data_IF_743491198733
#
_entry.id   IF_743491198733
#
_cell.length_a   1.000
_cell.length_b   1.000
_cell.length_c   1.000
_cell.angle_alpha   90.00
_cell.angle_beta   90.00
_cell.angle_gamma   90.00
#
_symmetry.space_group_name_H-M   'P 1'
#
loop_
_entity.id
_entity.type
_entity.pdbx_description
1 polymer ?
#
# COMPACT_ATOMS: atom_id res chain seq x y z
N UNK A 1 -32.85 -7.88 2.88
CA UNK A 1 -31.59 -7.46 2.46
C UNK A 1 -30.82 -8.98 3.14
N UNK A 2 -29.94 -9.21 1.72
CA UNK A 2 -29.32 -10.85 1.73
C UNK A 2 -28.36 -10.24 2.71
N UNK A 3 -27.76 -11.41 3.67
CA UNK A 3 -26.60 -11.39 4.20
C UNK A 3 -25.62 -10.88 3.90
N UNK A 4 -24.58 -10.20 4.15
CA UNK A 4 -23.01 -9.88 3.26
C UNK A 4 -22.51 -11.84 3.32
N UNK A 5 -22.23 -11.81 1.73
CA UNK A 5 -21.62 -12.92 1.37
C UNK A 5 -20.08 -13.09 1.74
N UNK A 6 -20.04 -13.70 2.72
CA UNK A 6 -18.48 -14.13 3.93
C UNK A 6 -17.57 -15.11 3.08
N UNK A 7 -18.06 -15.29 1.71
CA UNK A 7 -17.37 -16.49 0.93
C UNK A 7 -15.74 -15.63 1.33
N UNK A 8 -15.14 -16.23 0.99
CA UNK A 8 -13.85 -16.17 0.64
C UNK A 8 -12.61 -16.61 -0.32
N UNK A 9 -12.09 -16.31 -0.58
CA UNK A 9 -10.15 -17.24 -1.34
C UNK A 9 -9.17 -17.26 -0.86
N UNK A 10 -8.19 -18.17 -0.37
CA UNK A 10 -7.31 -18.25 -0.18
C UNK A 10 -5.89 -17.98 -1.90
N UNK A 11 -5.58 -16.93 -1.90
CA UNK A 11 -4.83 -17.09 -3.17
C UNK A 11 -3.43 -16.53 -2.26
N UNK A 12 -2.38 -16.07 -3.39
CA UNK A 12 -0.86 -15.97 -3.44
C UNK A 12 -0.38 -15.17 -4.25
N UNK A 13 0.44 -14.68 -3.61
CA UNK A 13 1.62 -13.43 -4.10
C UNK A 13 2.86 -13.92 -4.10
N UNK A 14 3.68 -13.10 -4.54
CA UNK A 14 4.99 -13.70 -4.99
C UNK A 14 5.81 -14.72 -5.25
N UNK A 15 5.54 -15.44 -6.13
CA UNK A 15 5.32 -16.82 -6.85
C UNK A 15 4.75 -17.68 -5.90
N UNK A 16 4.04 -17.81 -5.21
CA UNK A 16 3.10 -18.85 -3.92
C UNK A 16 4.00 -18.67 -2.47
N UNK A 17 4.78 -17.57 -2.29
CA UNK A 17 5.39 -17.39 -0.90
C UNK A 17 4.74 -16.36 -0.07
N UNK A 18 3.82 -16.17 -0.45
CA UNK A 18 2.78 -15.24 0.57
C UNK A 18 1.21 -15.44 0.28
N UNK A 19 0.63 -15.84 1.09
CA UNK A 19 -0.66 -16.23 1.23
C UNK A 19 -1.30 -15.09 1.89
N UNK A 20 -2.15 -15.21 1.07
CA UNK A 20 -3.48 -14.07 1.27
C UNK A 20 -5.33 -14.35 1.61
N UNK A 21 -5.36 -14.21 2.39
CA UNK A 21 -7.11 -14.36 2.41
C UNK A 21 -7.60 -13.03 2.06
N UNK A 22 -8.86 -13.26 0.85
CA UNK A 22 -9.37 -12.17 0.95
C UNK A 22 -11.33 -12.31 0.39
N UNK A 23 -12.35 -10.91 0.12
CA UNK A 23 -13.29 -11.44 -0.44
C UNK A 23 -13.33 -12.57 -1.62
N UNK A 24 -14.54 -13.57 -1.70
CA UNK A 24 -14.40 -14.18 -3.12
C UNK A 24 -14.92 -13.13 -4.28
N UNK A 25 -16.00 -12.28 -4.08
CA UNK A 25 -16.62 -10.97 -4.89
C UNK A 25 -16.10 -10.07 -4.56
N UNK A 26 -15.90 -8.67 -4.93
CA UNK A 26 -15.71 -7.09 -4.87
C UNK A 26 -14.41 -7.25 -4.76
N UNK A 27 -14.08 -6.44 -3.81
CA UNK A 27 -12.56 -6.10 -3.12
C UNK A 27 -11.43 -7.30 -3.61
N UNK A 28 -10.55 -6.83 -4.42
CA UNK A 28 -9.55 -7.93 -5.24
C UNK A 28 -7.94 -6.87 -4.80
N UNK A 29 -7.34 -7.66 -4.70
CA UNK A 29 -5.53 -7.52 -4.55
C UNK A 29 -5.02 -7.55 -5.86
N UNK A 30 -4.73 -6.00 -6.42
CA UNK A 30 -3.85 -6.08 -7.36
C UNK A 30 -2.21 -6.50 -6.93
N UNK A 31 -1.54 -5.44 -8.18
CA UNK A 31 -0.01 -5.11 -8.09
C UNK A 31 0.39 -4.44 -7.30
N UNK A 32 -0.60 -3.26 -7.05
CA UNK A 32 -0.09 -2.03 -6.27
C UNK A 32 0.45 -2.72 -4.85
N UNK A 33 -0.19 -3.38 -4.19
CA UNK A 33 0.45 -3.68 -2.91
C UNK A 33 2.04 -4.31 -2.69
N UNK A 34 2.25 -5.22 -4.15
CA UNK A 34 3.54 -5.89 -4.01
C UNK A 34 4.54 -4.67 -4.46
N UNK A 35 3.84 -3.48 -5.54
CA UNK A 35 4.84 -2.61 -6.12
C UNK A 35 5.04 -1.60 -5.03
N UNK A 36 3.90 -1.46 -3.84
CA UNK A 36 4.26 -0.69 -2.81
C UNK A 36 5.53 -1.31 -1.80
N UNK A 37 5.15 -2.59 -1.39
CA UNK A 37 5.83 -3.21 -0.49
C UNK A 37 6.97 -3.27 -1.04
N UNK A 38 7.56 -3.45 -2.45
CA UNK A 38 8.57 -3.60 -3.20
C UNK A 38 9.67 -2.24 -2.71
N UNK A 39 8.91 -1.25 -3.17
CA UNK A 39 9.63 0.22 -3.21
C UNK A 39 9.56 0.34 -1.58
N UNK A 40 9.08 -0.35 -0.10
CA UNK A 40 9.83 0.44 1.10
C UNK A 40 11.41 -0.19 1.25
N UNK A 41 12.02 1.05 1.43
CA UNK A 41 13.52 0.78 2.28
C UNK A 41 13.54 0.41 3.64
N UNK A 42 12.83 -0.59 3.95
CA UNK A 42 12.94 -1.09 5.10
C UNK A 42 14.00 -1.92 5.95
N UNK A 43 14.64 -2.60 6.87
CA UNK A 43 15.61 -2.60 7.67
C UNK A 43 14.92 -3.59 8.65
N UNK A 44 15.36 -4.85 9.21
CA UNK A 44 15.70 -5.50 10.22
C UNK A 44 15.32 -4.48 11.47
N UNK A 45 14.33 -4.92 12.48
CA UNK A 45 14.50 -4.15 13.48
C UNK A 45 13.18 -3.00 13.79
N UNK A 46 13.04 -2.62 12.39
CA UNK A 46 12.28 -1.39 12.16
C UNK A 46 11.28 -1.31 12.94
N UNK A 47 10.10 -0.72 12.95
CA UNK A 47 8.29 -0.51 12.94
C UNK A 47 7.87 -0.08 12.34
N UNK A 48 6.88 -0.83 11.58
CA UNK A 48 6.19 -0.30 10.45
C UNK A 48 4.75 -0.43 10.28
N UNK A 49 4.27 0.74 10.13
CA UNK A 49 2.34 0.65 9.70
C UNK A 49 2.22 0.64 8.53
N UNK A 50 1.42 -0.55 8.07
CA UNK A 50 0.49 -0.29 7.02
C UNK A 50 -0.83 0.22 6.84
N UNK A 51 -0.45 1.32 6.72
CA UNK A 51 -2.12 2.31 6.89
C UNK A 51 -3.30 2.23 5.63
N UNK A 52 -4.12 1.70 6.04
CA UNK A 52 -5.62 1.07 5.07
C UNK A 52 -4.65 -0.05 4.56
N UNK A 53 -3.91 -1.17 5.31
CA UNK A 53 -3.79 -2.25 4.84
C UNK A 53 -4.58 -3.88 3.95
N UNK A 54 -5.82 -3.36 4.46
CA UNK A 54 -6.85 -4.22 3.46
C UNK A 54 -7.01 -5.48 4.08
N UNK A 55 -6.09 -6.45 3.08
CA UNK A 55 -5.93 -7.70 3.65
C UNK A 55 -4.98 -7.89 3.71
N UNK A 56 -3.89 -7.18 4.12
CA UNK A 56 -2.47 -7.24 4.62
C UNK A 56 -1.91 -7.88 3.21
N UNK A 57 -1.67 -7.56 2.14
CA UNK A 57 -1.00 -8.09 1.11
C UNK A 57 0.45 -7.11 0.87
N UNK A 58 -0.14 -5.67 1.49
CA UNK A 58 1.39 -5.03 1.06
C UNK A 58 2.02 -5.47 2.42
N UNK A 59 1.72 -5.61 3.15
CA UNK A 59 2.53 -5.77 4.96
C UNK A 59 2.99 -7.11 4.62
N UNK A 60 2.20 -8.31 3.97
CA UNK A 60 2.87 -9.67 3.75
C UNK A 60 4.15 -9.77 2.46
N UNK A 61 3.74 -8.96 1.64
CA UNK A 61 4.90 -8.87 0.87
C UNK A 61 6.12 -8.01 1.33
N UNK A 62 6.02 -7.33 2.22
CA UNK A 62 7.26 -6.29 2.67
C UNK A 62 7.89 -7.27 3.70
N UNK A 63 7.22 -7.97 4.49
CA UNK A 63 7.56 -9.19 5.16
C UNK A 63 8.51 -10.57 4.57
N UNK A 64 7.68 -11.10 3.69
CA UNK A 64 8.66 -11.55 2.65
C UNK A 64 10.24 -11.88 2.07
N UNK A 65 9.63 -9.89 2.17
CA UNK A 65 11.01 -9.28 1.53
C UNK A 65 12.41 -9.23 2.37
N UNK A 66 11.67 -8.57 3.49
CA UNK A 66 12.52 -8.18 4.85
C UNK A 66 12.45 -8.70 6.41
N UNK A 67 12.90 -9.78 6.28
CA UNK A 67 12.55 -10.74 7.61
C UNK A 67 13.23 -9.66 8.82
N UNK A 68 12.58 -9.97 10.20
CA UNK A 68 12.91 -9.05 11.15
C UNK A 68 11.90 -7.61 11.43
N UNK A 69 11.63 -7.71 10.77
CA UNK A 69 10.28 -6.17 10.56
C UNK A 69 9.50 -6.52 11.83
N UNK A 70 9.43 -5.36 13.07
CA UNK A 70 7.86 -5.09 13.56
C UNK A 70 7.09 -4.69 12.94
N UNK A 71 5.66 -5.43 12.45
CA UNK A 71 4.83 -4.90 11.18
C UNK A 71 3.60 -4.72 12.17
N UNK A 72 3.20 -3.69 12.09
CA UNK A 72 1.36 -3.53 12.55
C UNK A 72 0.52 -2.71 11.22
N UNK A 73 -0.48 -3.60 10.71
CA UNK A 73 -1.44 -3.55 9.57
C UNK A 73 -2.75 -2.09 10.87
N UNK A 74 -3.11 -1.82 10.00
CA UNK A 74 -4.65 -0.62 10.39
C UNK A 74 -5.83 -0.41 9.27
N UNK A 75 -6.57 -1.52 9.39
CA UNK A 75 -7.57 -1.30 8.88
C UNK A 75 -9.38 -1.28 9.20
N UNK A 76 -10.08 -0.24 8.58
CA UNK A 76 -11.55 -0.25 9.82
C UNK A 76 -12.58 -0.93 9.08
N UNK A 77 -12.31 -1.85 8.30
CA UNK A 77 -13.29 -2.41 7.64
C UNK A 77 -13.39 -4.10 8.35
N UNK A 78 -13.92 -3.94 9.67
CA UNK A 78 -13.89 -5.47 10.46
C UNK A 78 -13.51 -6.23 9.55
N UNK A 79 -14.40 -6.63 8.34
CA UNK A 79 -14.09 -7.88 7.64
C UNK A 79 -12.59 -8.26 7.07
N UNK A 80 -12.12 -7.36 5.84
CA UNK A 80 -10.71 -6.78 5.82
C UNK A 80 -10.33 -7.35 6.96
N UNK A 81 -10.22 -6.65 7.80
CA UNK A 81 -8.89 -6.82 8.94
C UNK A 81 -8.87 -8.22 9.39
N UNK A 82 -9.66 -9.19 9.61
CA UNK A 82 -10.22 -10.44 10.24
C UNK A 82 -9.28 -11.11 8.73
N UNK A 83 -9.61 -10.70 7.47
CA UNK A 83 -8.96 -11.68 6.56
C UNK A 83 -7.25 -11.27 6.64
N UNK A 84 -7.08 -10.31 7.17
CA UNK A 84 -5.66 -9.42 7.76
C UNK A 84 -5.09 -10.54 8.47
N UNK A 85 -6.19 -10.41 9.31
CA UNK A 85 -5.45 -11.23 10.67
C UNK A 85 -5.28 -13.08 10.49
N UNK A 86 -6.09 -13.72 9.54
CA UNK A 86 -6.10 -14.67 8.73
C UNK A 86 -4.65 -15.06 8.39
N UNK A 87 -4.89 -13.81 7.55
CA UNK A 87 -2.88 -13.99 6.75
C UNK A 87 -2.01 -14.00 7.66
N UNK A 88 -1.77 -13.24 8.95
CA UNK A 88 -1.04 -13.43 9.72
C UNK A 88 -0.51 -14.59 9.74
N UNK A 89 -1.44 -15.75 10.10
CA UNK A 89 -1.38 -16.79 10.82
C UNK A 89 -0.62 -17.81 9.44
N UNK A 90 -1.60 -17.50 8.55
CA UNK A 90 -1.27 -18.56 7.19
C UNK A 90 0.29 -17.84 6.54
N UNK A 91 0.98 -17.14 6.90
CA UNK A 91 2.17 -16.80 6.88
C UNK A 91 3.17 -16.54 7.92
N UNK A 92 2.71 -17.12 9.17
CA UNK A 92 3.53 -17.29 10.25
C UNK A 92 3.97 -16.55 10.67
N UNK A 93 3.65 -14.86 11.13
CA UNK A 93 3.61 -13.99 10.96
C UNK A 93 3.62 -13.68 12.60
N UNK A 94 2.74 -14.18 13.37
CA UNK A 94 2.20 -14.03 14.59
C UNK A 94 3.22 -13.65 15.61
N UNK A 95 4.44 -13.96 15.12
CA UNK A 95 5.46 -13.18 16.44
C UNK A 95 5.61 -11.72 16.11
N UNK A 96 5.72 -11.20 14.65
CA UNK A 96 6.00 -9.66 13.87
C UNK A 96 5.12 -9.72 13.55
N UNK A 97 3.89 -9.30 13.37
CA UNK A 97 2.81 -8.59 12.56
C UNK A 97 1.42 -8.80 13.64
N UNK A 98 0.91 -7.56 13.58
CA UNK A 98 -0.45 -7.49 14.57
C UNK A 98 -1.42 -6.79 13.63
N UNK A 99 -2.53 -6.69 13.44
CA UNK A 99 -3.80 -6.08 13.01
C UNK A 99 -4.44 -5.61 14.21
N UNK A 100 -4.66 -4.22 13.37
CA UNK A 100 -5.63 -3.65 14.33
C UNK A 100 -6.70 -2.88 13.56
N UNK A 101 -8.25 -3.17 14.14
CA UNK A 101 -9.39 -2.31 13.35
C UNK A 101 -9.59 -1.19 13.89
N UNK A 102 -9.60 -0.46 13.32
CA UNK A 102 -9.78 1.07 13.13
C UNK A 102 -9.29 2.44 12.43
N UNK A 103 -10.06 3.53 12.54
CA UNK A 103 -10.04 4.40 11.59
C UNK A 103 -8.28 5.31 11.90
N UNK A 104 -7.54 5.59 10.88
CA UNK A 104 -6.17 5.98 10.32
C UNK A 104 -6.46 7.44 11.61
N UNK A 105 -7.04 8.57 11.61
CA UNK A 105 -7.28 9.17 12.57
C UNK A 105 -7.55 9.23 14.18
N UNK A 106 -8.06 7.67 14.43
CA UNK A 106 -8.33 7.72 15.98
C UNK A 106 -6.85 6.43 16.44
N UNK A 107 -7.02 5.56 16.03
CA UNK A 107 -6.14 4.67 16.24
C UNK A 107 -5.00 4.02 15.66
N UNK A 108 -4.39 5.33 14.91
CA UNK A 108 -2.90 4.86 14.56
C UNK A 108 -1.73 5.45 15.70
N UNK A 109 -1.25 4.25 16.78
CA UNK A 109 -0.52 5.18 17.80
C UNK A 109 0.71 4.48 17.51
N UNK A 110 1.79 5.37 17.03
CA UNK A 110 3.03 6.00 16.75
C UNK A 110 4.15 5.64 18.19
N UNK A 111 5.47 5.85 17.98
CA UNK A 111 5.84 6.17 16.48
C UNK A 111 6.62 5.04 16.11
N UNK A 112 6.36 5.12 14.32
CA UNK A 112 7.05 4.13 13.59
C UNK A 112 7.80 4.91 12.74
N UNK A 113 8.73 3.47 12.02
CA UNK A 113 9.97 4.34 11.40
C UNK A 113 9.79 4.71 9.72
N UNK A 114 8.96 3.60 9.60
CA UNK A 114 8.40 4.10 7.95
C UNK A 114 6.67 3.41 8.51
N UNK A 115 5.91 4.49 7.76
CA UNK A 115 4.37 4.34 6.98
C UNK A 115 4.50 3.98 5.82
N UNK A 116 3.95 2.89 5.52
CA UNK A 116 3.48 2.70 4.34
C UNK A 116 1.89 2.75 3.56
N UNK A 117 1.45 3.22 2.73
CA UNK A 117 -0.13 3.19 2.21
C UNK A 117 -0.42 2.70 0.72
N UNK A 118 -1.39 2.42 0.55
CA UNK A 118 -2.08 2.58 -0.74
C UNK A 118 -3.32 3.12 -0.34
N UNK A 119 -3.94 4.45 -0.39
CA UNK A 119 -4.75 5.01 -0.14
C UNK A 119 -6.22 4.53 -0.72
N UNK A 120 -7.51 4.53 -0.01
CA UNK A 120 -8.28 4.44 -1.01
C UNK A 120 -8.94 5.40 -2.02
N UNK A 121 -9.02 5.18 -3.52
CA UNK A 121 -9.14 5.72 -4.39
C UNK A 121 -10.58 6.36 -4.23
N UNK A 122 -10.98 8.09 -3.76
CA UNK A 122 -12.27 8.40 -4.49
C UNK A 122 -12.55 8.27 -5.64
N UNK A 123 -13.08 7.66 -6.66
CA UNK A 123 -13.78 7.83 -7.38
C UNK A 123 -14.18 9.10 -7.76
N UNK A 124 -13.58 10.14 -8.63
CA UNK A 124 -14.42 11.38 -8.80
C UNK A 124 -15.69 10.37 -10.09
N UNK A 125 -15.85 9.50 -10.49
CA UNK A 125 -16.47 8.76 -11.57
C UNK A 125 -18.04 8.33 -11.04
N UNK A 126 -18.86 8.52 -11.84
CA UNK A 126 -20.29 7.73 -11.61
C UNK A 126 -20.19 6.89 -10.89
N UNK A 127 -20.80 6.38 -9.85
CA UNK A 127 -20.91 5.42 -9.33
C UNK A 127 -21.12 3.64 -10.18
N UNK A 128 -20.90 2.71 -10.15
CA UNK A 128 -21.53 1.57 -11.15
C UNK A 128 -22.70 1.58 -10.87
N UNK A 129 -23.48 0.61 -11.84
CA UNK A 129 -24.51 0.48 -11.95
C UNK A 129 -25.64 -0.84 -10.94
N UNK A 130 -24.37 -1.57 -10.13
CA UNK A 130 -24.65 -2.75 -9.18
C UNK A 130 -24.03 -2.37 -8.08
N UNK A 131 -24.97 -1.93 -6.96
CA UNK A 131 -24.58 -1.24 -5.63
C UNK A 131 -23.63 -2.44 -4.84
N UNK A 132 -22.75 -3.55 -5.52
CA UNK A 132 -22.15 -4.31 -4.81
C UNK A 132 -20.86 -3.98 -4.66
N UNK A 133 -20.36 -2.50 -5.11
CA UNK A 133 -19.18 -1.57 -5.06
C UNK A 133 -19.20 -0.58 -4.20
N UNK A 134 -20.40 -0.28 -3.60
CA UNK A 134 -20.67 0.86 -2.68
C UNK A 134 -20.34 0.57 -1.42
N UNK A 135 -19.86 -0.60 -0.87
CA UNK A 135 -19.23 -0.71 0.15
C UNK A 135 -17.75 -0.79 0.29
N UNK A 136 -16.67 -0.56 -1.01
CA UNK A 136 -15.75 -0.18 -0.90
C UNK A 136 -15.24 1.17 -1.78
N UNK A 137 -16.46 2.04 -1.80
CA UNK A 137 -16.47 3.23 -2.57
C UNK A 137 -17.11 4.35 -1.38
N UNK A 138 -17.68 3.72 0.06
CA UNK A 138 -17.66 4.63 1.58
C UNK A 138 -16.75 5.22 1.47
N UNK A 139 -16.68 6.53 0.91
CA UNK A 139 -16.11 8.09 1.75
C UNK A 139 -15.38 7.52 2.86
N UNK A 140 -13.99 7.27 2.80
CA UNK A 140 -12.73 7.60 4.00
C UNK A 140 -13.53 9.17 4.50
N UNK A 141 -13.75 9.12 5.08
CA UNK A 141 -14.23 10.80 5.91
C UNK A 141 -13.16 12.05 5.66
N UNK A 142 -11.84 11.50 5.32
CA UNK A 142 -10.31 11.66 5.43
C UNK A 142 -10.32 11.66 3.76
N UNK A 143 -9.94 13.18 3.42
CA UNK A 143 -9.55 13.50 1.81
C UNK A 143 -7.94 12.98 2.11
N UNK A 144 -7.26 12.76 0.62
CA UNK A 144 -5.74 12.22 0.75
C UNK A 144 -5.22 12.89 1.12
N UNK A 145 -5.45 14.33 1.36
CA UNK A 145 -4.67 15.26 2.58
C UNK A 145 -4.60 15.46 3.95
N UNK A 146 -5.25 15.49 4.45
CA UNK A 146 -5.56 14.33 5.77
C UNK A 146 -5.40 12.62 6.10
N UNK A 147 -5.57 12.54 5.10
CA UNK A 147 -4.37 10.78 4.98
C UNK A 147 -3.42 10.90 5.48
N UNK A 148 -2.28 11.56 4.53
CA UNK A 148 -1.17 12.16 4.19
C UNK A 148 -0.92 12.58 5.70
N UNK A 149 -1.32 13.64 6.22
CA UNK A 149 -1.33 13.96 7.59
C UNK A 149 -1.57 13.34 8.84
N UNK A 150 -2.31 12.13 8.87
CA UNK A 150 -1.94 11.30 9.57
C UNK A 150 -1.36 10.28 9.76
N UNK A 151 -0.60 10.07 8.65
CA UNK A 151 0.35 8.76 7.99
C UNK A 151 1.61 9.62 8.76
N UNK A 152 1.97 10.59 8.40
CA UNK A 152 3.10 12.15 9.04
C UNK A 152 2.93 12.34 10.10
N UNK A 153 2.10 12.36 11.27
CA UNK A 153 1.80 12.36 12.75
C UNK A 153 2.43 11.52 13.31
N UNK A 154 1.95 9.73 12.76
CA UNK A 154 2.48 8.65 13.73
C UNK A 154 4.10 8.34 13.12
N UNK A 155 4.91 9.12 12.10
CA UNK A 155 6.15 8.49 11.96
C UNK A 155 7.01 9.44 13.28
N UNK A 156 8.10 8.65 13.36
CA UNK A 156 9.06 9.00 13.92
C UNK A 156 9.93 10.58 13.44
N UNK A 157 10.53 11.23 13.75
CA UNK A 157 11.41 12.33 13.69
C UNK A 157 12.39 11.74 12.43
N UNK A 158 12.35 12.72 11.36
CA UNK A 158 13.05 11.52 9.97
C UNK A 158 12.69 10.33 9.37
N UNK A 159 11.49 9.76 9.92
CA UNK A 159 10.93 8.73 9.46
C UNK A 159 10.22 9.17 8.04
N UNK A 160 10.03 7.67 7.17
CA UNK A 160 9.55 7.87 5.86
C UNK A 160 8.32 7.29 5.50
N UNK A 161 7.40 7.91 4.93
CA UNK A 161 6.30 7.92 4.27
C UNK A 161 6.62 7.36 3.17
N UNK A 162 6.02 5.85 2.88
CA UNK A 162 5.76 5.19 1.03
C UNK A 162 4.64 5.29 0.64
N UNK A 163 4.06 5.43 -0.44
CA UNK A 163 2.84 5.97 -1.01
C UNK A 163 2.71 5.04 -2.33
N UNK A 164 1.95 4.40 -2.80
CA UNK A 164 1.20 4.12 -4.20
C UNK A 164 0.09 4.83 -4.38
N UNK A 165 -0.11 5.47 -5.18
CA UNK A 165 -1.31 6.14 -5.87
C UNK A 165 -1.02 6.26 -7.43
N UNK A 166 -2.78 6.70 -7.87
CA UNK A 166 -2.74 7.65 -9.47
C UNK A 166 -1.89 8.44 -9.75
N UNK A 167 -1.36 8.36 -10.58
CA UNK A 167 -0.52 9.21 -11.23
C UNK A 167 -0.73 10.68 -11.67
N UNK A 168 -2.01 11.13 -11.65
CA UNK A 168 -2.79 11.73 -11.88
C UNK A 168 -3.14 12.79 -10.45
N UNK A 169 -2.87 12.11 -9.24
CA UNK A 169 -2.65 12.65 -8.09
C UNK A 169 -1.55 13.15 -7.56
N UNK A 170 -0.80 13.29 -7.91
CA UNK A 170 0.95 13.78 -8.16
C UNK A 170 0.87 15.09 -7.25
N UNK A 171 0.48 16.00 -8.26
CA UNK A 171 0.36 17.59 -7.06
C UNK A 171 -0.61 17.52 -5.81
N UNK A 172 -1.39 16.84 -5.99
CA UNK A 172 -2.15 16.69 -4.74
C UNK A 172 -1.09 16.06 -3.43
N UNK A 173 -0.81 14.72 -3.62
CA UNK A 173 0.13 14.32 -2.99
C UNK A 173 1.36 15.68 -2.72
N UNK A 174 1.97 16.09 -3.62
CA UNK A 174 3.24 17.38 -3.10
C UNK A 174 2.90 18.46 -2.47
N UNK A 175 1.52 18.64 -2.57
CA UNK A 175 0.42 19.79 -1.78
C UNK A 175 0.88 19.19 -0.61
N UNK A 176 0.08 17.65 -0.28
CA UNK A 176 0.26 17.35 1.21
C UNK A 176 1.39 17.43 1.86
N UNK A 177 2.26 16.96 1.37
CA UNK A 177 3.45 16.90 1.88
C UNK A 177 4.34 18.26 2.29
N UNK A 178 4.25 19.37 1.16
CA UNK A 178 4.83 20.46 1.54
C UNK A 178 4.74 20.75 2.99
N UNK A 179 6.34 21.27 3.30
CA UNK A 179 6.21 21.94 4.54
C UNK A 179 6.24 21.04 5.90
N UNK A 180 6.57 20.02 5.27
CA UNK A 180 6.26 18.89 6.61
C UNK A 180 7.41 17.57 6.09
N UNK A 181 8.06 17.39 4.81
CA UNK A 181 8.34 16.52 4.53
C UNK A 181 9.31 17.21 3.23
N UNK A 182 10.54 15.82 3.08
CA UNK A 182 11.10 16.07 1.89
C UNK A 182 12.00 14.74 1.45
N UNK A 183 13.30 15.47 0.85
CA UNK A 183 13.87 14.23 0.22
C UNK A 183 13.07 12.86 -0.19
N UNK A 184 12.09 13.70 -0.63
CA UNK A 184 10.87 13.17 -2.19
C UNK A 184 11.45 12.87 -3.05
N UNK A 185 11.37 11.00 -3.03
CA UNK A 185 11.59 10.24 -4.34
C UNK A 185 10.19 9.86 -4.97
N UNK A 186 10.52 10.23 -6.27
CA UNK A 186 8.82 10.00 -6.95
C UNK A 186 9.28 9.41 -8.08
N UNK A 187 8.97 8.15 -8.04
CA UNK A 187 9.30 6.85 -9.13
C UNK A 187 7.81 6.64 -10.23
N UNK A 188 7.41 7.16 -11.59
CA UNK A 188 6.54 6.56 -12.10
C UNK A 188 6.35 5.38 -12.45
N UNK A 189 5.17 5.05 -12.78
CA UNK A 189 5.16 3.00 -12.90
C UNK A 189 4.44 3.42 -14.69
N UNK A 190 4.81 3.25 -15.43
CA UNK A 190 4.23 2.53 -16.82
C UNK A 190 3.45 1.35 -17.08
N UNK A 191 2.23 1.19 -17.83
CA UNK A 191 2.18 -0.10 -18.10
C UNK A 191 2.58 -0.34 -19.04
N UNK A 192 2.87 0.57 -20.27
CA UNK A 192 3.82 0.12 -21.60
C UNK A 192 4.43 1.43 -21.78
N UNK A 193 5.91 0.62 -22.40
CA UNK A 193 6.82 2.16 -22.53
C UNK A 193 6.54 2.96 -23.74
N UNK A 194 6.51 4.23 -23.66
CA UNK A 194 6.43 5.56 -24.54
C UNK A 194 4.91 5.91 -24.43
N UNK A 195 4.20 5.26 -23.21
CA UNK A 195 2.79 5.38 -22.62
C UNK A 195 2.88 6.58 -21.22
N UNK A 196 2.02 7.54 -20.66
CA UNK A 196 1.62 8.11 -19.56
C UNK A 196 1.57 7.05 -18.52
N UNK A 197 2.58 7.83 -16.99
CA UNK A 197 1.90 6.77 -16.13
C UNK A 197 0.82 6.93 -15.66
N UNK A 198 0.81 5.44 -15.17
CA UNK A 198 -0.72 4.89 -14.09
C UNK A 198 -0.67 5.35 -12.97
N UNK A 199 0.66 4.61 -12.25
CA UNK A 199 1.12 5.05 -11.11
C UNK A 199 2.02 5.96 -10.48
N UNK A 200 1.52 5.93 -9.41
CA UNK A 200 3.36 6.88 -9.18
C UNK A 200 3.92 6.28 -7.39
N UNK A 201 5.16 6.12 -7.46
CA UNK A 201 5.13 5.87 -5.72
C UNK A 201 5.86 6.84 -5.29
N UNK A 202 5.30 7.35 -4.40
CA UNK A 202 6.20 8.62 -3.64
C UNK A 202 6.91 8.07 -1.84
N UNK A 203 7.85 8.77 -1.96
CA UNK A 203 8.53 7.60 -0.83
C UNK A 203 9.55 9.28 0.06
N UNK A 204 8.78 9.89 0.99
CA UNK A 204 9.14 11.40 1.25
C UNK A 204 9.25 11.61 3.08
N UNK A 205 10.78 11.94 3.55
CA UNK A 205 11.35 11.87 4.41
C UNK A 205 10.56 13.01 5.46
N UNK A 206 9.96 12.82 6.68
CA UNK A 206 9.42 13.75 7.40
C UNK A 206 10.55 14.41 7.93
N UNK A 207 9.91 15.85 8.37
CA UNK A 207 11.20 17.17 8.71
C UNK A 207 12.11 16.87 8.40
N UNK A 208 12.67 16.52 6.71
CA UNK A 208 13.89 16.47 5.92
C UNK A 208 13.72 17.82 5.39
N UNK A 209 14.58 18.30 4.88
CA UNK A 209 14.26 19.23 3.72
C UNK A 209 15.60 19.04 2.61
N UNK A 210 16.58 17.71 2.18
CA UNK A 210 16.58 17.48 1.31
C UNK A 210 16.54 17.91 0.02
N UNK A 211 17.14 17.63 -1.11
CA UNK A 211 16.15 18.30 -2.45
C UNK A 211 15.19 16.86 -2.82
N UNK A 212 14.16 17.23 -3.50
CA UNK A 212 13.57 15.71 -3.91
C UNK A 212 14.38 15.32 -5.35
N UNK A 213 14.12 13.92 -5.81
CA UNK A 213 14.31 13.26 -6.87
C UNK A 213 13.43 12.57 -7.77
N UNK A 214 13.40 13.21 -9.15
CA UNK A 214 12.27 11.74 -9.92
C UNK A 214 13.59 10.97 -10.23
N UNK A 215 12.84 9.94 -9.84
CA UNK A 215 13.67 8.34 -10.12
C UNK A 215 13.74 7.70 -11.42
N UNK A 216 13.77 7.20 -11.77
CA UNK A 216 13.34 5.75 -12.98
C UNK A 216 12.80 5.46 -13.07
N UNK A 217 11.59 5.40 -14.23
CA UNK A 217 10.18 4.94 -13.94
C UNK A 217 10.46 3.34 -13.83
N UNK A 218 9.26 2.76 -13.18
CA UNK A 218 9.55 1.34 -14.24
C UNK A 218 7.87 1.06 -14.93
N UNK A 219 8.62 0.23 -15.96
CA UNK A 219 7.56 -0.17 -17.16
C UNK A 219 6.87 -1.44 -16.81
N UNK A 220 5.65 -2.38 -16.93
CA UNK A 220 5.12 -3.08 -16.42
C UNK A 220 4.94 -4.06 -17.46
N UNK A 221 4.90 -3.69 -18.75
CA UNK A 221 5.00 -4.80 -19.45
C UNK A 221 5.28 -4.69 -20.32
N UNK A 222 5.93 -5.54 -21.45
CA UNK A 222 6.91 -5.56 -22.69
C UNK A 222 5.35 -5.21 -24.16
N UNK A 223 6.09 -5.02 -25.17
CA UNK A 223 5.09 -5.01 -26.55
C UNK A 223 4.06 -6.02 -26.48
N UNK A 224 4.80 -6.70 -26.64
CA UNK A 224 3.77 -8.37 -26.46
C UNK A 224 2.58 -8.72 -25.18
N UNK A 225 2.70 -7.94 -24.28
CA UNK A 225 1.83 -8.10 -23.15
C UNK A 225 2.55 -8.73 -21.91
N UNK A 226 3.68 -9.15 -21.80
CA UNK A 226 4.13 -9.82 -20.90
C UNK A 226 4.47 -9.04 -19.52
N UNK A 227 4.90 -9.13 -18.69
CA UNK A 227 5.75 -8.79 -18.10
C UNK A 227 7.30 -7.60 -18.30
N UNK A 228 8.08 -6.97 -17.79
CA UNK A 228 9.13 -6.79 -18.04
C UNK A 228 10.07 -7.94 -17.33
N UNK A 229 11.39 -7.97 -17.55
CA UNK A 229 11.66 -8.95 -16.99
C UNK A 229 11.94 -7.86 -15.38
N UNK A 230 12.16 -7.05 -15.27
CA UNK A 230 11.94 -5.67 -13.93
C UNK A 230 10.76 -6.02 -13.15
N UNK A 231 9.52 -5.58 -13.87
CA UNK A 231 8.59 -6.08 -13.30
C UNK A 231 8.32 -7.62 -12.43
N UNK A 232 8.60 -8.44 -13.31
CA UNK A 232 8.32 -9.82 -13.25
C UNK A 232 9.75 -10.43 -11.94
N UNK A 233 10.54 -9.98 -12.05
CA UNK A 233 11.47 -10.07 -10.58
C UNK A 233 10.87 -9.32 -9.63
N UNK A 234 9.74 -8.04 -9.42
CA UNK A 234 9.83 -7.92 -8.37
C UNK A 234 8.03 -8.45 -8.43
N UNK A 235 7.19 -8.88 -9.00
CA UNK A 235 5.98 -9.26 -9.09
C UNK A 235 5.91 -10.38 -8.47
N UNK A 236 7.14 -11.82 -8.93
CA UNK A 236 7.38 -12.62 -9.01
C UNK A 236 8.34 -13.15 -7.54
N UNK A 237 9.70 -12.88 -7.92
CA UNK A 237 10.93 -12.85 -7.11
C UNK A 237 10.57 -11.64 -5.60
N UNK A 238 9.96 -10.95 -5.69
CA UNK A 238 9.83 -9.97 -4.50
C UNK A 238 11.00 -8.99 -4.40
N UNK A 239 11.85 -8.97 -5.21
CA UNK A 239 13.08 -8.04 -5.68
C UNK A 239 12.44 -6.63 -5.12
N UNK A 240 13.67 -5.64 -4.42
CA UNK A 240 13.19 -4.51 -3.68
C UNK A 240 13.09 -3.60 -5.71
N UNK A 241 12.34 -2.49 -5.16
CA UNK A 241 12.29 -1.19 -6.34
C UNK A 241 12.96 -0.11 -5.51
N UNK A 242 14.00 -0.44 -5.47
CA UNK A 242 14.44 1.31 -4.59
C UNK A 242 15.58 2.08 -5.82
#
# INVERSE_FOLDING_TARGET
MKPPDNSFTDDRLLGGRVHIRQPASGYRVAIDPVLLAAAVPAKAGQQILDAGCGTGAALFCLAARVPGLNLTGLERQALLAEYAQAGVALNGLAASARIVTGDLAQRATGPFDIVMTNPPFADSGTPPPDGSRAGAHMESDIDLRGWIGHCLAVLKPKGRLVLIHRAERLSDILSALADRAGDIHIRPIYGKAGQPARRVIVDAGKDRRTPDTLLPGLVLHADDGAFTPAADAILRAGQALL
#
